data_IF_023201670005
#
_entry.id   IF_023201670005
#
_cell.length_a   1.000
_cell.length_b   1.000
_cell.length_c   1.000
_cell.angle_alpha   90.00
_cell.angle_beta   90.00
_cell.angle_gamma   90.00
#
_symmetry.space_group_name_H-M   'P 1'
#
loop_
_entity.id
_entity.type
_entity.pdbx_description
1 polymer ?
#
# COMPACT_ATOMS: atom_id res chain seq x y z
N UNK A 1 -19.79 -8.38 30.55
CA UNK A 1 -21.48 -9.09 30.84
C UNK A 1 -21.74 -10.26 30.97
N UNK A 2 -21.39 -10.96 29.66
CA UNK A 2 -21.46 -12.50 29.78
C UNK A 2 -20.55 -12.96 30.79
N UNK A 3 -19.58 -12.89 31.36
CA UNK A 3 -18.10 -13.53 32.23
C UNK A 3 -18.96 -13.11 33.92
N UNK A 4 -19.28 -12.19 33.87
CA UNK A 4 -20.30 -11.69 35.36
C UNK A 4 -21.60 -12.32 35.40
N UNK A 5 -22.34 -13.33 34.23
CA UNK A 5 -23.48 -13.43 34.17
C UNK A 5 -24.46 -12.52 34.06
N UNK A 6 -24.12 -10.84 34.41
CA UNK A 6 -25.45 -10.02 34.24
C UNK A 6 -25.99 -10.14 32.50
N UNK A 7 -27.59 -10.00 32.70
CA UNK A 7 -28.34 -10.20 31.53
C UNK A 7 -29.29 -8.82 31.30
N UNK A 8 -28.40 -8.68 29.72
CA UNK A 8 -28.93 -7.75 29.69
C UNK A 8 -30.74 -8.27 28.77
N UNK A 9 -31.46 -7.11 28.97
CA UNK A 9 -32.69 -7.13 28.47
C UNK A 9 -33.12 -6.33 27.94
N UNK A 10 -34.22 -6.36 26.53
CA UNK A 10 -34.90 -5.15 25.82
C UNK A 10 -33.39 -4.25 24.98
N UNK A 11 -32.64 -4.74 24.74
CA UNK A 11 -31.32 -3.91 24.01
C UNK A 11 -32.48 -3.56 22.61
N UNK A 12 -32.27 -2.26 22.77
CA UNK A 12 -32.74 -1.55 21.33
C UNK A 12 -31.58 -0.92 21.13
N UNK A 13 -31.17 -0.55 19.94
CA UNK A 13 -30.74 1.01 19.04
C UNK A 13 -31.51 2.16 18.81
N UNK A 14 -31.16 3.15 19.53
CA UNK A 14 -32.17 4.19 18.82
C UNK A 14 -31.26 5.44 18.73
N UNK A 15 -31.92 5.87 16.81
CA UNK A 15 -30.97 6.78 16.44
C UNK A 15 -29.60 6.12 15.94
N UNK A 16 -29.30 5.05 16.15
CA UNK A 16 -27.90 4.96 15.54
C UNK A 16 -26.93 5.02 16.26
N UNK A 17 -27.26 6.20 17.32
CA UNK A 17 -26.06 6.38 18.12
C UNK A 17 -26.03 5.98 19.67
N UNK A 18 -27.62 5.71 20.01
CA UNK A 18 -27.91 5.59 21.52
C UNK A 18 -28.35 3.94 21.87
N UNK A 19 -27.49 3.08 22.81
CA UNK A 19 -28.18 1.99 23.19
C UNK A 19 -28.85 1.77 24.42
N UNK A 20 -29.76 1.84 24.11
CA UNK A 20 -30.87 1.33 25.24
C UNK A 20 -30.76 -0.27 26.20
N UNK A 21 -30.79 -0.68 27.14
CA UNK A 21 -31.08 -1.55 27.67
C UNK A 21 -31.48 -1.71 29.35
N UNK A 22 -31.85 -2.77 29.96
CA UNK A 22 -32.55 -3.10 30.95
C UNK A 22 -31.83 -4.18 31.92
N UNK A 23 -31.10 -3.61 32.82
CA UNK A 23 -30.27 -5.13 33.96
C UNK A 23 -31.87 -5.28 34.67
N UNK A 24 -31.71 -6.81 35.63
CA UNK A 24 -31.66 -6.77 36.61
C UNK A 24 -31.81 -5.69 37.71
N UNK A 25 -32.66 -5.45 38.79
CA UNK A 25 -32.37 -4.71 40.23
C UNK A 25 -31.50 -4.51 40.64
N UNK A 26 -31.13 -6.21 41.12
CA UNK A 26 -29.67 -6.34 42.21
C UNK A 26 -28.37 -6.70 41.11
N UNK A 27 -28.66 -6.19 40.09
CA UNK A 27 -27.15 -6.03 39.11
C UNK A 27 -27.11 -4.92 38.65
N UNK A 28 -27.66 -3.98 39.37
CA UNK A 28 -27.46 -1.94 38.48
C UNK A 28 -26.08 -2.17 39.10
N UNK A 29 -25.64 -2.07 40.52
CA UNK A 29 -24.59 -1.82 40.88
C UNK A 29 -23.31 -2.19 40.41
N UNK A 30 -23.18 -3.89 40.04
CA UNK A 30 -22.27 -4.51 39.20
C UNK A 30 -22.06 -4.14 37.59
N UNK A 31 -23.15 -3.91 36.94
CA UNK A 31 -22.77 -2.84 35.81
C UNK A 31 -22.55 -1.70 35.47
N UNK A 32 -22.53 -0.69 36.76
CA UNK A 32 -22.19 0.52 36.82
C UNK A 32 -20.93 0.24 37.02
N UNK A 33 -20.11 -0.27 37.92
CA UNK A 33 -18.92 -0.53 38.32
C UNK A 33 -17.94 -1.18 37.24
N UNK A 34 -18.44 -1.92 35.93
CA UNK A 34 -18.20 -2.46 34.76
C UNK A 34 -17.87 -1.14 33.53
N UNK A 35 -18.69 -0.53 34.02
CA UNK A 35 -19.10 1.01 33.13
C UNK A 35 -18.08 1.84 33.22
N UNK A 36 -17.95 1.97 34.43
CA UNK A 36 -17.00 3.09 35.08
C UNK A 36 -15.63 2.78 35.40
N UNK A 37 -15.48 1.11 35.49
CA UNK A 37 -14.04 0.90 35.26
C UNK A 37 -13.13 1.01 34.46
N UNK A 38 -12.02 1.89 34.86
CA UNK A 38 -11.28 2.76 33.80
C UNK A 38 -9.89 1.81 33.31
N UNK A 39 -9.97 0.25 33.97
CA UNK A 39 -9.52 -0.73 33.09
C UNK A 39 -9.92 -2.15 33.12
N UNK A 40 -11.13 -1.54 32.43
CA UNK A 40 -12.00 -2.62 31.57
C UNK A 40 -11.15 -2.73 30.34
N UNK A 41 -11.86 -3.73 29.57
CA UNK A 41 -11.97 -3.90 28.21
C UNK A 41 -12.87 -3.01 27.85
N UNK A 42 -13.79 -2.37 27.71
CA UNK A 42 -15.05 -1.25 27.52
C UNK A 42 -14.21 -0.07 27.44
N UNK A 43 -13.23 0.67 28.32
CA UNK A 43 -12.50 1.60 28.19
C UNK A 43 -10.89 1.63 28.18
N UNK A 44 -10.45 0.37 27.14
CA UNK A 44 -9.45 0.31 26.06
C UNK A 44 -8.39 1.53 26.64
N UNK A 45 -8.81 3.02 26.17
CA UNK A 45 -7.76 3.90 25.85
C UNK A 45 -7.81 5.21 27.63
N UNK A 46 -8.73 4.55 28.67
CA UNK A 46 -8.77 5.32 29.88
C UNK A 46 -7.39 5.28 30.36
N UNK A 47 -6.49 4.85 30.62
CA UNK A 47 -5.37 4.78 31.12
C UNK A 47 -4.64 5.89 30.03
N UNK A 48 -4.11 6.32 28.85
CA UNK A 48 -3.52 7.28 28.35
C UNK A 48 -4.80 8.38 28.09
N UNK A 49 -5.81 8.43 28.19
CA UNK A 49 -6.40 9.68 27.74
C UNK A 49 -7.05 10.60 29.08
N UNK A 50 -7.48 9.52 29.74
CA UNK A 50 -8.40 9.85 31.03
C UNK A 50 -9.73 10.13 30.47
N UNK A 51 -10.56 9.37 29.72
CA UNK A 51 -11.87 9.36 29.40
C UNK A 51 -12.22 7.90 28.98
N UNK A 52 -13.98 7.68 29.15
CA UNK A 52 -13.95 6.66 29.07
C UNK A 52 -14.69 6.51 27.62
N UNK A 53 -15.24 5.69 27.12
CA UNK A 53 -14.69 5.17 25.45
C UNK A 53 -16.84 5.70 25.53
N UNK A 54 -17.60 5.30 26.58
CA UNK A 54 -18.97 5.51 26.74
C UNK A 54 -19.34 6.54 27.57
N UNK A 55 -20.55 7.56 27.25
CA UNK A 55 -21.37 8.30 28.99
C UNK A 55 -22.26 7.18 28.57
N UNK A 56 -22.64 7.25 30.17
CA UNK A 56 -23.81 6.43 30.60
C UNK A 56 -24.81 6.92 31.14
N UNK A 57 -25.66 7.00 31.34
CA UNK A 57 -26.99 7.54 31.58
C UNK A 57 -27.70 6.72 32.32
N UNK A 58 -27.97 6.52 33.75
CA UNK A 58 -28.76 5.50 33.86
C UNK A 58 -30.15 6.01 34.79
N UNK A 59 -31.06 5.64 34.80
CA UNK A 59 -32.28 5.89 35.37
C UNK A 59 -33.05 4.43 35.75
N UNK A 60 -33.15 4.41 37.18
CA UNK A 60 -33.30 2.67 37.71
C UNK A 60 -32.80 1.93 37.42
N UNK A 61 -33.30 1.05 36.40
CA UNK A 61 -32.77 -0.25 36.08
C UNK A 61 -32.67 -0.36 34.52
N UNK A 62 -32.71 1.34 33.81
CA UNK A 62 -32.47 1.55 32.04
C UNK A 62 -30.98 2.17 32.15
N UNK A 63 -30.69 1.49 31.48
CA UNK A 63 -29.24 2.25 30.46
C UNK A 63 -29.08 2.56 29.36
N UNK A 64 -28.61 4.00 29.48
CA UNK A 64 -28.12 4.46 27.93
C UNK A 64 -26.88 4.71 27.59
N UNK A 65 -26.27 4.14 26.88
CA UNK A 65 -24.99 4.45 26.25
C UNK A 65 -24.58 4.60 24.79
N UNK A 66 -24.29 6.02 24.93
CA UNK A 66 -23.66 6.48 23.93
C UNK A 66 -22.17 6.99 23.61
N UNK A 67 -21.54 6.97 22.46
CA UNK A 67 -19.95 7.39 22.34
C UNK A 67 -19.68 8.56 22.97
N UNK A 68 -18.58 8.55 24.25
CA UNK A 68 -18.22 9.84 24.98
C UNK A 68 -17.20 10.64 23.33
N UNK A 69 -17.50 11.79 23.30
CA UNK A 69 -16.99 12.51 21.85
C UNK A 69 -15.21 11.84 22.22
N UNK A 70 -14.40 11.71 22.35
CA UNK A 70 -13.19 11.05 22.58
C UNK A 70 -13.52 9.26 22.31
N UNK A 71 -14.24 8.15 22.24
CA UNK A 71 -14.77 7.37 22.09
C UNK A 71 -15.31 7.64 20.61
N UNK A 72 -15.56 8.38 20.32
CA UNK A 72 -16.42 8.54 18.66
C UNK A 72 -14.85 8.87 17.66
N UNK A 73 -13.84 10.08 18.46
CA UNK A 73 -12.48 9.64 17.71
C UNK A 73 -11.72 8.53 17.51
N UNK A 74 -11.57 7.64 18.34
CA UNK A 74 -10.94 6.74 18.52
C UNK A 74 -11.74 5.26 17.68
N UNK A 75 -12.97 5.15 17.83
CA UNK A 75 -13.74 4.50 16.75
C UNK A 75 -12.88 5.04 15.32
N UNK A 76 -13.48 6.56 14.91
CA UNK A 76 -13.25 6.77 13.74
C UNK A 76 -11.45 6.75 13.06
N UNK A 77 -10.78 6.86 14.39
CA UNK A 77 -9.57 6.45 14.19
C UNK A 77 -9.00 4.80 13.56
N UNK A 78 -9.47 3.77 13.99
CA UNK A 78 -9.31 2.61 14.19
C UNK A 78 -10.27 2.27 13.08
N UNK A 79 -11.13 2.65 12.60
CA UNK A 79 -12.18 1.95 11.60
C UNK A 79 -10.88 2.92 10.09
N UNK A 80 -10.43 4.00 10.22
CA UNK A 80 -9.56 4.36 9.36
C UNK A 80 -8.19 3.47 9.20
N UNK A 81 -7.52 2.86 10.21
CA UNK A 81 -6.96 2.34 10.14
C UNK A 81 -7.07 1.03 9.77
N UNK A 82 -7.74 0.41 10.27
CA UNK A 82 -8.15 -0.90 9.57
C UNK A 82 -8.84 -0.51 7.94
N UNK A 83 -9.50 0.51 8.11
CA UNK A 83 -9.52 0.30 5.94
C UNK A 83 -8.61 0.89 5.60
N UNK A 84 -7.45 1.38 5.83
CA UNK A 84 -6.00 1.47 5.21
C UNK A 84 -5.72 0.42 5.19
N UNK A 85 -5.36 -0.96 6.38
CA UNK A 85 -4.96 -2.16 5.98
C UNK A 85 -5.64 -2.97 4.85
N UNK A 86 -6.96 -2.94 5.07
CA UNK A 86 -7.81 -3.40 3.90
C UNK A 86 -7.58 -3.26 2.43
N UNK A 87 -7.49 -2.34 2.24
CA UNK A 87 -7.22 -1.22 1.10
C UNK A 87 -5.59 -1.58 1.14
N UNK A 88 -4.81 -1.98 1.33
CA UNK A 88 -3.45 -2.15 1.57
C UNK A 88 -3.62 -3.46 0.95
N UNK A 89 -4.03 -4.83 1.02
CA UNK A 89 -4.62 -5.63 0.64
C UNK A 89 -4.96 -6.22 -0.25
N UNK A 90 -5.87 -5.58 -0.74
CA UNK A 90 -6.56 -5.46 -2.08
C UNK A 90 -6.00 -5.01 -3.21
N UNK A 91 -4.96 -4.31 -2.72
CA UNK A 91 -3.97 -3.32 -3.57
C UNK A 91 -2.85 -4.53 -3.96
N UNK A 92 -2.41 -5.37 -3.42
CA UNK A 92 -1.12 -6.08 -2.81
C UNK A 92 -1.72 -7.03 -3.87
N UNK A 93 -3.52 -7.90 -3.70
CA UNK A 93 -3.47 -8.79 -3.89
C UNK A 93 -3.91 -8.84 -6.05
N UNK A 94 -4.06 -7.47 -6.21
CA UNK A 94 -4.26 -6.76 -7.51
C UNK A 94 -2.86 -6.98 -8.31
N UNK A 95 -2.17 -6.95 -7.49
CA UNK A 95 -0.07 -7.02 -8.26
C UNK A 95 -0.03 -5.52 -8.34
N UNK A 96 -0.33 -4.32 -8.16
CA UNK A 96 0.51 -3.35 -8.79
C UNK A 96 1.76 -3.20 -7.85
N UNK A 97 2.79 -2.20 -8.80
CA UNK A 97 3.65 -2.46 -8.42
C UNK A 97 4.31 -0.63 -7.90
N UNK A 98 4.35 -0.81 -6.22
CA UNK A 98 4.80 0.31 -5.56
C UNK A 98 3.45 1.09 -5.18
N UNK A 99 2.64 0.80 -4.53
CA UNK A 99 1.41 1.33 -4.35
C UNK A 99 1.31 2.41 -3.26
N UNK A 100 1.52 3.56 -3.55
CA UNK A 100 1.83 4.42 -2.53
C UNK A 100 0.12 4.54 -2.05
N UNK A 101 -0.06 4.33 -0.09
CA UNK A 101 -1.42 3.86 0.18
C UNK A 101 -1.54 4.63 1.86
N UNK A 102 -1.77 5.91 1.89
CA UNK A 102 -1.42 6.58 2.78
C UNK A 102 -2.67 7.55 3.89
N UNK A 103 -3.13 7.74 4.70
CA UNK A 103 -4.10 8.68 5.55
C UNK A 103 -3.57 9.94 5.63
N UNK A 104 -5.02 10.29 4.61
CA UNK A 104 -4.68 11.84 4.29
C UNK A 104 -5.78 12.70 5.52
N UNK A 105 -5.70 13.01 6.69
CA UNK A 105 -6.73 13.52 7.29
C UNK A 105 -7.06 12.69 8.57
N UNK A 106 -8.48 12.45 8.72
CA UNK A 106 -9.04 11.64 10.00
C UNK A 106 -10.21 11.26 9.40
N UNK A 107 -10.15 10.82 7.67
CA UNK A 107 -11.55 10.53 7.54
C UNK A 107 -11.10 10.18 5.95
N UNK A 108 -10.07 10.27 5.37
CA UNK A 108 -9.61 10.03 3.92
C UNK A 108 -8.53 8.57 3.94
N UNK A 109 -8.31 8.59 2.53
CA UNK A 109 -7.29 7.56 2.13
C UNK A 109 -6.83 7.83 0.81
N UNK A 110 -5.66 7.93 0.90
CA UNK A 110 -5.22 8.06 -0.40
C UNK A 110 -4.48 6.93 -1.05
N UNK A 111 -5.01 6.68 -2.42
CA UNK A 111 -4.58 5.52 -2.94
C UNK A 111 -4.37 6.09 -4.25
N UNK A 112 -2.76 5.71 -4.43
CA UNK A 112 -1.67 5.96 -6.04
C UNK A 112 -1.31 4.59 -6.04
N UNK A 113 -1.98 4.33 -7.78
CA UNK A 113 -1.10 3.34 -8.09
C UNK A 113 -0.88 3.31 -9.56
N UNK A 114 0.27 3.35 -9.36
CA UNK A 114 1.45 3.79 -10.62
C UNK A 114 1.04 2.14 -11.80
N UNK A 115 0.75 2.46 -12.68
CA UNK A 115 0.87 1.66 -13.94
C UNK A 115 -0.63 0.63 -14.21
N UNK A 116 -1.49 1.15 -13.79
CA UNK A 116 -2.95 0.16 -13.66
C UNK A 116 -3.37 0.00 -14.90
N UNK A 117 -3.43 -0.75 -15.48
CA UNK A 117 -4.40 -1.23 -16.80
C UNK A 117 -5.62 -0.72 -16.98
N UNK A 118 -6.82 -1.28 -15.40
CA UNK A 118 -7.89 -1.44 -15.28
C UNK A 118 -8.93 -0.59 -13.95
N UNK A 119 -8.55 0.68 -14.03
CA UNK A 119 -9.14 1.85 -12.79
C UNK A 119 -10.43 0.81 -12.79
N UNK A 120 -11.17 0.69 -13.49
CA UNK A 120 -12.91 0.79 -12.99
C UNK A 120 -13.08 -0.28 -12.51
N UNK A 121 -11.94 -1.73 -12.60
CA UNK A 121 -12.29 -2.54 -11.88
C UNK A 121 -11.69 -2.95 -10.05
N UNK A 122 -10.55 -1.89 -10.58
CA UNK A 122 -9.84 -1.53 -8.90
C UNK A 122 -10.90 -0.46 -8.12
N UNK A 123 -11.43 0.52 -8.47
CA UNK A 123 -12.66 1.23 -7.96
C UNK A 123 -13.48 0.55 -7.68
N UNK A 124 -14.27 -1.23 -8.35
CA UNK A 124 -15.25 -1.66 -7.90
C UNK A 124 -14.86 -2.46 -6.61
N UNK A 125 -13.52 -3.14 -6.89
CA UNK A 125 -13.05 -3.69 -5.59
C UNK A 125 -12.84 -3.09 -4.40
N UNK A 126 -12.39 -1.91 -4.39
CA UNK A 126 -11.97 -1.18 -3.49
C UNK A 126 -13.12 -0.35 -2.98
N UNK A 127 -14.23 -0.26 -3.39
CA UNK A 127 -15.78 -0.25 -2.59
C UNK A 127 -16.52 -0.76 -2.46
N UNK A 128 -16.58 -1.86 -2.21
CA UNK A 128 -17.01 -3.22 -1.85
C UNK A 128 -16.83 -3.50 -0.39
N UNK A 129 -18.29 -3.71 1.14
CA UNK A 129 -17.55 -4.00 2.13
C UNK A 129 -16.98 -5.32 2.00
N UNK A 130 -17.41 -6.17 1.52
CA UNK A 130 -17.12 -7.49 1.54
C UNK A 130 -17.24 -8.21 2.84
N UNK A 131 -19.05 -8.08 3.29
CA UNK A 131 -19.19 -8.27 4.50
C UNK A 131 -19.90 -9.32 4.27
N UNK A 132 -19.24 -11.16 4.45
CA UNK A 132 -19.71 -12.09 4.35
C UNK A 132 -20.16 -12.81 5.24
N UNK A 133 -21.50 -13.54 5.30
CA UNK A 133 -22.15 -14.28 6.29
C UNK A 133 -23.15 -15.09 6.13
N UNK A 134 -22.81 -16.13 6.62
CA UNK A 134 -23.36 -17.54 6.58
C UNK A 134 -24.75 -17.51 7.40
N UNK A 135 -25.97 -17.75 6.78
CA UNK A 135 -27.12 -18.23 7.29
C UNK A 135 -28.07 -19.24 6.87
N UNK A 136 -29.54 -19.50 7.37
CA UNK A 136 -29.93 -20.51 7.22
C UNK A 136 -31.39 -19.67 6.49
N UNK A 137 -31.34 -20.08 5.02
CA UNK A 137 -33.04 -19.88 4.77
C UNK A 137 -33.92 -20.41 5.26
N UNK A 138 -35.21 -19.83 5.46
CA UNK A 138 -36.21 -20.34 6.27
C UNK A 138 -37.54 -20.90 5.65
N UNK A 139 -38.05 -21.81 5.65
CA UNK A 139 -39.08 -22.31 4.93
C UNK A 139 -40.86 -21.52 4.89
N UNK A 140 -40.89 -20.36 5.65
CA UNK A 140 -41.52 -19.39 5.76
C UNK A 140 -42.11 -18.61 4.70
N UNK A 141 -42.90 -18.54 4.58
CA UNK A 141 -43.81 -17.41 3.17
C UNK A 141 -43.33 -16.09 3.89
N UNK A 142 -43.34 -16.18 5.07
CA UNK A 142 -43.64 -14.76 5.87
C UNK A 142 -42.70 -14.03 6.56
N UNK A 143 -42.30 -12.63 6.82
CA UNK A 143 -41.01 -12.29 7.47
C UNK A 143 -41.55 -12.62 9.29
N UNK A 144 -40.85 -13.18 9.70
CA UNK A 144 -41.53 -13.50 11.60
C UNK A 144 -40.36 -12.76 12.87
N UNK A 145 -40.61 -12.36 13.35
CA UNK A 145 -39.41 -12.09 14.74
C UNK A 145 -38.48 -13.05 14.41
N UNK A 146 -37.11 -12.25 13.77
CA UNK A 146 -36.16 -13.27 14.20
C UNK A 146 -35.52 -13.86 12.16
N UNK A 147 -36.25 -13.34 11.50
CA UNK A 147 -36.59 -13.34 9.97
C UNK A 147 -35.82 -11.79 9.38
N UNK A 148 -35.15 -12.11 8.01
CA UNK A 148 -35.64 -10.90 7.16
C UNK A 148 -35.14 -11.30 5.81
N UNK A 149 -35.96 -10.27 4.98
CA UNK A 149 -36.04 -10.65 3.42
C UNK A 149 -34.77 -10.20 2.81
N UNK A 150 -34.09 -11.19 1.98
CA UNK A 150 -33.01 -10.46 1.39
C UNK A 150 -32.96 -10.74 -0.23
N UNK A 151 -32.76 -9.65 -0.93
CA UNK A 151 -32.91 -10.62 -2.83
C UNK A 151 -31.37 -11.38 -2.81
N UNK A 152 -31.57 -11.79 -3.80
CA UNK A 152 -29.93 -12.41 -4.54
C UNK A 152 -29.20 -11.55 -5.18
N UNK A 153 -28.29 -11.38 -5.43
CA UNK A 153 -27.08 -10.82 -6.56
C UNK A 153 -27.54 -10.36 -7.83
N UNK A 154 -28.78 -11.48 -8.40
CA UNK A 154 -29.22 -11.20 -9.62
C UNK A 154 -30.01 -10.39 -9.48
N UNK A 155 -31.03 -10.36 -9.11
CA UNK A 155 -32.16 -9.35 -8.37
C UNK A 155 -33.26 -9.87 -9.21
N UNK A 156 -33.27 -10.92 -9.01
CA UNK A 156 -34.82 -11.65 -9.83
C UNK A 156 -35.44 -12.64 -8.42
N UNK A 157 -35.12 -12.84 -7.54
CA UNK A 157 -35.24 -13.83 -6.79
C UNK A 157 -35.32 -12.95 -5.12
N UNK A 158 -35.94 -13.22 -4.31
CA UNK A 158 -36.31 -13.16 -2.89
C UNK A 158 -35.69 -14.44 -1.88
N UNK A 159 -35.25 -14.23 -1.06
CA UNK A 159 -35.26 -15.46 0.25
C UNK A 159 -35.23 -15.25 1.44
N UNK A 160 -35.72 -15.33 2.61
CA UNK A 160 -36.38 -14.84 4.23
C UNK A 160 -35.35 -16.15 4.56
N UNK A 161 -34.04 -15.38 5.52
CA UNK A 161 -33.02 -15.33 5.90
C UNK A 161 -33.37 -15.63 7.47
N UNK A 162 -32.71 -16.40 8.49
CA UNK A 162 -32.41 -16.26 9.43
C UNK A 162 -31.38 -15.06 9.93
N UNK A 163 -31.84 -13.85 10.81
CA UNK A 163 -30.80 -12.94 11.17
C UNK A 163 -30.01 -13.08 12.08
N UNK A 164 -30.28 -14.84 12.61
CA UNK A 164 -28.68 -15.46 13.30
C UNK A 164 -27.68 -16.14 12.22
N UNK A 165 -26.54 -14.88 12.41
CA UNK A 165 -25.43 -15.26 11.63
C UNK A 165 -24.73 -16.55 12.12
N UNK A 166 -24.83 -17.93 11.54
CA UNK A 166 -24.27 -19.05 11.53
C UNK A 166 -22.30 -19.14 11.36
N UNK A 167 -22.01 -18.03 10.39
CA UNK A 167 -20.07 -17.76 10.54
C UNK A 167 -20.10 -16.16 9.70
N UNK A 168 -19.45 -15.73 10.15
CA UNK A 168 -19.04 -14.25 9.35
C UNK A 168 -17.52 -14.36 8.46
N UNK A 169 -17.34 -13.48 7.36
CA UNK A 169 -16.16 -13.58 7.03
C UNK A 169 -14.88 -13.64 7.64
N UNK A 170 -15.17 -12.94 8.91
CA UNK A 170 -13.68 -12.91 9.82
C UNK A 170 -13.37 -14.52 10.40
N UNK A 171 -14.05 -15.57 9.98
CA UNK A 171 -13.36 -16.89 10.07
C UNK A 171 -12.45 -17.33 9.00
N UNK A 172 -12.87 -16.63 7.59
CA UNK A 172 -11.51 -17.32 6.64
C UNK A 172 -10.38 -16.85 6.79
N UNK A 173 -9.35 -18.05 6.53
CA UNK A 173 -8.44 -17.73 6.64
C UNK A 173 -7.73 -17.29 5.22
N UNK A 174 -8.49 -18.29 3.73
CA UNK A 174 -8.04 -18.33 2.57
C UNK A 174 -9.24 -18.19 1.80
N UNK A 175 -9.36 -17.77 0.60
CA UNK A 175 -10.34 -18.24 -0.65
C UNK A 175 -9.28 -17.96 -1.87
N UNK A 176 -9.80 -18.94 -2.92
CA UNK A 176 -9.62 -19.34 -4.29
C UNK A 176 -10.22 -19.82 -5.07
N UNK A 177 -10.00 -19.23 -6.03
CA UNK A 177 -11.01 -19.37 -7.47
C UNK A 177 -10.63 -20.83 -7.88
N UNK A 178 -11.58 -21.99 -8.11
CA UNK A 178 -11.18 -23.14 -8.76
C UNK A 178 -12.53 -23.67 -9.31
N UNK A 179 -11.82 -24.37 -10.64
CA UNK A 179 -12.84 -25.27 -11.51
C UNK A 179 -13.10 -26.50 -11.07
N UNK A 180 -14.75 -26.56 -10.68
CA UNK A 180 -14.90 -27.77 -10.12
C UNK A 180 -14.92 -28.86 -11.40
N UNK A 181 -13.91 -29.89 -11.20
CA UNK A 181 -14.30 -31.14 -12.37
C UNK A 181 -14.98 -31.99 -12.52
N UNK A 182 -15.98 -31.53 -11.79
CA UNK A 182 -17.65 -32.51 -12.02
C UNK A 182 -18.31 -31.91 -12.86
N UNK A 183 -18.82 -30.36 -12.11
CA UNK A 183 -19.92 -29.34 -12.89
C UNK A 183 -19.08 -28.72 -13.97
N UNK A 184 -17.67 -28.72 -14.08
CA UNK A 184 -16.80 -27.71 -14.93
C UNK A 184 -17.49 -26.07 -14.61
N UNK A 185 -17.43 -25.99 -13.42
CA UNK A 185 -18.24 -24.68 -13.15
C UNK A 185 -16.82 -24.11 -12.24
N UNK A 186 -17.10 -22.37 -12.60
CA UNK A 186 -15.99 -21.76 -11.38
C UNK A 186 -16.62 -21.59 -10.36
N UNK A 187 -15.43 -21.91 -9.13
CA UNK A 187 -16.35 -22.13 -7.57
C UNK A 187 -15.12 -20.88 -7.16
N UNK A 188 -15.40 -20.70 -5.94
CA UNK A 188 -14.84 -20.31 -4.95
C UNK A 188 -14.20 -20.83 -3.81
N UNK A 189 -13.64 -21.72 -3.93
CA UNK A 189 -13.19 -22.55 -2.82
C UNK A 189 -12.66 -21.74 -1.53
N UNK A 190 -12.92 -21.88 -0.14
CA UNK A 190 -12.62 -21.11 1.33
C UNK A 190 -12.05 -22.20 2.06
N UNK A 191 -11.03 -22.04 3.14
CA UNK A 191 -10.51 -22.68 4.28
C UNK A 191 -11.03 -21.80 5.10
N UNK A 192 -11.62 -22.21 6.75
CA UNK A 192 -11.94 -21.58 8.15
C UNK A 192 -11.08 -21.29 8.94
N UNK A 193 -10.25 -20.76 10.10
CA UNK A 193 -10.08 -21.05 11.16
C UNK A 193 -10.88 -21.85 11.93
N UNK A 194 -9.76 -21.91 12.88
CA UNK A 194 -10.23 -23.50 13.85
C UNK A 194 -11.71 -23.36 14.60
N UNK A 195 -11.81 -21.89 14.75
CA UNK A 195 -13.17 -21.80 15.44
C UNK A 195 -14.15 -21.57 14.71
N UNK A 196 -14.00 -20.94 13.20
CA UNK A 196 -15.10 -21.05 12.38
C UNK A 196 -15.08 -22.53 11.65
N UNK A 197 -14.47 -23.09 11.59
CA UNK A 197 -14.93 -25.14 11.18
C UNK A 197 -15.17 -25.50 12.58
N UNK A 198 -15.12 -25.48 13.47
CA UNK A 198 -16.13 -26.15 14.66
C UNK A 198 -17.90 -25.35 14.23
N UNK A 199 -17.81 -23.93 14.55
CA UNK A 199 -19.36 -23.52 14.24
C UNK A 199 -19.97 -23.89 12.87
N UNK A 200 -19.30 -24.24 11.54
CA UNK A 200 -19.34 -24.36 10.55
C UNK A 200 -19.89 -26.22 10.58
N UNK A 201 -18.69 -26.84 10.78
CA UNK A 201 -19.24 -28.32 11.51
C UNK A 201 -20.69 -28.77 11.71
N UNK A 202 -20.62 -27.73 13.36
CA UNK A 202 -21.92 -28.05 14.01
C UNK A 202 -23.30 -27.49 12.90
N UNK A 203 -22.93 -26.61 12.62
CA UNK A 203 -24.22 -26.16 11.76
C UNK A 203 -24.91 -26.74 10.83
N UNK A 204 -23.82 -26.81 9.86
CA UNK A 204 -24.03 -27.62 8.59
C UNK A 204 -24.55 -29.62 9.31
N UNK A 205 -23.79 -30.14 10.70
CA UNK A 205 -24.38 -31.42 10.58
C UNK A 205 -25.94 -31.34 11.59
N UNK A 206 -26.45 -29.93 12.11
CA UNK A 206 -27.56 -29.93 12.46
C UNK A 206 -28.92 -29.49 11.66
N UNK A 207 -27.89 -28.63 10.34
CA UNK A 207 -28.45 -28.55 9.48
C UNK A 207 -28.63 -28.85 7.60
N UNK A 208 -28.27 -30.73 8.15
CA UNK A 208 -28.79 -31.36 7.11
C UNK A 208 -29.56 -31.59 6.48
N UNK A 209 -29.97 -31.23 4.91
CA UNK A 209 -31.44 -31.03 4.30
C UNK A 209 -31.81 -29.56 3.94
N UNK A 210 -31.19 -28.54 4.85
CA UNK A 210 -31.59 -27.05 5.15
C UNK A 210 -30.39 -26.38 3.64
N UNK A 211 -31.51 -25.31 3.35
CA UNK A 211 -30.63 -24.42 2.40
C UNK A 211 -29.61 -22.89 2.97
N UNK A 212 -28.32 -22.82 3.11
CA UNK A 212 -27.21 -22.58 3.63
C UNK A 212 -27.27 -20.87 2.71
N UNK A 213 -28.01 -19.87 2.78
CA UNK A 213 -27.54 -18.23 2.27
C UNK A 213 -25.98 -17.84 2.74
N UNK A 214 -25.23 -18.16 1.77
CA UNK A 214 -24.50 -17.27 1.76
C UNK A 214 -24.30 -15.45 1.63
N UNK A 215 -24.28 -14.84 1.96
CA UNK A 215 -24.55 -13.26 1.99
C UNK A 215 -23.40 -12.52 2.24
N UNK A 216 -23.83 -11.91 0.66
CA UNK A 216 -21.98 -11.06 0.65
C UNK A 216 -22.97 -9.12 0.53
N UNK A 217 -22.55 -8.43 1.37
CA UNK A 217 -22.85 -7.06 1.30
C UNK A 217 -24.81 -6.94 1.98
N UNK A 218 -25.38 -7.50 2.04
CA UNK A 218 -26.83 -7.58 2.02
C UNK A 218 -27.71 -8.39 0.73
N UNK A 219 -26.73 -9.13 0.19
CA UNK A 219 -27.25 -9.72 -1.44
C UNK A 219 -27.00 -11.61 -1.19
N UNK A 220 -27.75 -12.29 -1.52
CA UNK A 220 -27.62 -13.65 -1.81
C UNK A 220 -26.81 -14.11 -3.27
N UNK A 221 -25.70 -14.53 -2.37
CA UNK A 221 -24.84 -15.00 -3.58
C UNK A 221 -24.60 -16.28 -3.82
N UNK A 222 -25.20 -17.17 -2.99
CA UNK A 222 -25.50 -18.47 -3.23
C UNK A 222 -26.07 -18.87 -2.10
N UNK A 223 -26.35 -19.91 -2.31
CA UNK A 223 -27.94 -20.67 -1.59
C UNK A 223 -27.61 -22.01 -1.58
N UNK A 224 -26.58 -22.93 -1.33
CA UNK A 224 -26.42 -24.53 -1.84
C UNK A 224 -27.57 -25.08 -0.58
N UNK A 225 -27.94 -26.31 -0.73
CA UNK A 225 -28.59 -27.71 0.21
C UNK A 225 -27.56 -27.78 0.07
N UNK A 226 -26.97 -28.17 2.06
CA UNK A 226 -26.12 -29.02 2.74
C UNK A 226 -26.80 -30.50 2.47
N UNK A 227 -25.93 -30.99 2.20
CA UNK A 227 -26.24 -32.69 1.54
C UNK A 227 -25.90 -33.63 3.09
N UNK A 228 -24.67 -33.17 3.38
CA UNK A 228 -23.70 -33.75 4.51
C UNK A 228 -22.56 -33.08 5.65
N UNK A 229 -22.69 -33.35 6.57
CA UNK A 229 -21.78 -32.54 7.09
C UNK A 229 -20.73 -32.27 7.09
N UNK A 230 -20.15 -31.24 7.19
CA UNK A 230 -18.68 -30.78 6.66
C UNK A 230 -17.94 -30.32 7.91
N UNK A 231 -17.04 -31.53 7.62
CA UNK A 231 -16.10 -31.54 9.45
C UNK A 231 -14.93 -30.80 9.05
N UNK A 232 -14.95 -30.46 7.58
CA UNK A 232 -13.12 -30.47 6.80
C UNK A 232 -12.63 -28.96 7.34
N UNK A 233 -14.04 -27.96 7.66
CA UNK A 233 -13.38 -26.54 8.13
C UNK A 233 -13.39 -25.33 6.28
N UNK A 234 -13.23 -26.92 5.40
CA UNK A 234 -13.37 -25.72 3.92
C UNK A 234 -14.69 -26.45 2.95
N UNK A 235 -14.87 -25.11 2.46
CA UNK A 235 -16.28 -25.29 1.81
C UNK A 235 -16.18 -24.67 -0.15
N UNK A 236 -16.85 -24.99 -0.70
CA UNK A 236 -16.98 -24.20 -1.52
C UNK A 236 -18.35 -23.34 -1.93
N UNK A 237 -18.08 -21.84 -2.35
CA UNK A 237 -19.17 -21.25 -3.14
C UNK A 237 -19.52 -21.44 -4.63
N UNK A 238 -20.79 -21.96 -4.82
CA UNK A 238 -21.11 -21.68 -6.15
C UNK A 238 -21.87 -20.71 -6.80
N UNK A 239 -22.03 -20.65 -7.88
CA UNK A 239 -22.77 -19.25 -8.81
C UNK A 239 -22.06 -19.43 -10.23
N UNK A 240 -22.88 -18.40 -11.02
CA UNK A 240 -22.67 -18.38 -11.84
C UNK A 240 -21.65 -17.53 -11.90
N UNK A 241 -20.53 -17.95 -11.54
CA UNK A 241 -18.96 -17.34 -11.57
C UNK A 241 -18.45 -16.97 -12.89
N UNK A 242 -17.37 -16.57 -13.96
CA UNK A 242 -16.55 -16.07 -14.15
C UNK A 242 -15.74 -16.66 -13.78
N UNK A 243 -14.60 -16.79 -14.21
CA UNK A 243 -13.42 -16.91 -13.63
C UNK A 243 -12.95 -15.43 -12.91
N UNK A 244 -12.73 -14.76 -13.44
CA UNK A 244 -12.35 -13.62 -13.08
C UNK A 244 -13.37 -12.46 -11.91
N UNK A 245 -14.82 -13.05 -12.02
CA UNK A 245 -15.51 -12.66 -11.38
C UNK A 245 -15.22 -13.52 -9.53
N UNK A 246 -15.18 -14.98 -9.93
CA UNK A 246 -14.57 -15.79 -8.63
C UNK A 246 -13.32 -15.08 -8.12
N UNK A 247 -12.22 -15.12 -9.01
CA UNK A 247 -11.00 -14.17 -8.20
C UNK A 247 -10.97 -12.96 -7.70
N UNK A 248 -12.14 -12.07 -8.62
CA UNK A 248 -12.53 -11.23 -7.52
C UNK A 248 -12.83 -11.54 -6.29
N UNK A 249 -13.72 -11.91 -6.17
CA UNK A 249 -15.03 -12.65 -4.90
C UNK A 249 -13.77 -12.88 -4.04
N UNK A 250 -12.76 -13.93 -4.31
CA UNK A 250 -11.72 -14.56 -3.71
C UNK A 250 -11.10 -14.05 -3.11
N UNK A 251 -10.46 -12.83 -3.79
CA UNK A 251 -9.41 -11.65 -3.20
C UNK A 251 -10.62 -10.74 -2.27
N UNK A 252 -11.68 -10.62 -2.04
CA UNK A 252 -12.01 -9.67 -1.33
C UNK A 252 -12.57 -10.65 -0.39
N UNK A 253 -12.81 -11.53 -0.35
CA UNK A 253 -12.90 -12.58 1.55
C UNK A 253 -11.26 -12.67 1.88
N UNK A 254 -10.35 -12.99 0.69
CA UNK A 254 -8.97 -12.97 2.09
C UNK A 254 -8.54 -11.76 2.25
N UNK A 255 -8.70 -10.81 1.73
CA UNK A 255 -8.15 -9.28 2.41
C UNK A 255 -9.52 -8.64 3.32
N UNK A 256 -10.49 -9.70 3.63
CA UNK A 256 -11.43 -8.97 4.56
C UNK A 256 -12.68 -7.66 4.42
N UNK A 257 -13.78 -7.86 5.37
CA UNK A 257 -14.33 -6.82 5.19
C UNK A 257 -13.84 -5.40 5.76
N UNK A 258 -14.15 -4.27 5.15
CA UNK A 258 -14.01 -3.07 5.46
C UNK A 258 -15.17 -2.53 6.72
N UNK A 259 -14.28 -2.05 7.95
CA UNK A 259 -15.21 -1.84 8.91
C UNK A 259 -16.66 -0.54 8.49
N UNK A 260 -16.67 -0.27 7.49
CA UNK A 260 -17.28 1.37 7.20
C UNK A 260 -17.35 1.23 5.46
N UNK A 261 -18.56 1.59 4.52
CA UNK A 261 -18.23 1.65 3.29
C UNK A 261 -17.31 2.73 2.94
N UNK A 262 -16.50 2.82 1.54
CA UNK A 262 -15.71 3.80 1.11
C UNK A 262 -15.80 4.22 0.22
N UNK A 263 -16.24 5.69 0.08
CA UNK A 263 -17.25 6.40 -1.38
C UNK A 263 -16.00 7.10 -1.84
N UNK A 264 -15.47 7.12 -2.94
CA UNK A 264 -14.16 7.74 -3.68
C UNK A 264 -14.76 9.64 -3.70
N UNK A 265 -14.28 10.25 -3.37
CA UNK A 265 -14.29 11.64 -3.11
C UNK A 265 -13.50 12.23 -4.32
N UNK A 266 -12.38 12.10 -4.73
CA UNK A 266 -11.64 12.41 -5.79
C UNK A 266 -11.25 11.13 -6.53
N UNK A 267 -11.08 11.34 -7.78
CA UNK A 267 -10.07 10.19 -9.05
C UNK A 267 -9.45 11.19 -9.75
N UNK A 268 -8.26 11.03 -10.38
CA UNK A 268 -7.41 11.17 -11.05
C UNK A 268 -6.96 10.26 -12.03
N UNK A 269 -7.27 9.95 -13.18
CA UNK A 269 -6.42 9.04 -14.15
C UNK A 269 -5.68 10.01 -15.12
N UNK A 270 -4.47 9.52 -15.25
CA UNK A 270 -3.70 9.83 -16.34
C UNK A 270 -3.46 8.68 -17.07
N UNK A 271 -3.96 9.53 -18.19
CA UNK A 271 -4.04 7.93 -19.39
C UNK A 271 -2.90 7.59 -19.86
N UNK A 272 -2.51 6.73 -20.83
CA UNK A 272 -1.23 6.16 -21.08
C UNK A 272 -0.99 7.20 -22.16
N UNK A 273 -1.45 7.63 -23.26
CA UNK A 273 -0.84 8.39 -23.89
C UNK A 273 -0.34 10.05 -23.37
N UNK A 274 -1.23 10.69 -22.71
CA UNK A 274 -0.48 12.05 -22.16
C UNK A 274 0.86 11.67 -20.68
N UNK A 275 0.72 9.71 -20.37
CA UNK A 275 2.03 9.44 -19.76
C UNK A 275 3.19 9.08 -20.63
N UNK A 276 2.68 8.85 -22.12
CA UNK A 276 3.59 8.58 -23.37
C UNK A 276 3.91 9.45 -23.85
N UNK A 277 3.75 10.65 -23.94
CA UNK A 277 3.77 12.07 -24.42
C UNK A 277 4.66 13.15 -23.81
N UNK A 278 4.95 12.89 -22.23
CA UNK A 278 5.45 13.55 -21.47
C UNK A 278 7.00 12.50 -21.04
N UNK A 279 6.57 11.16 -20.85
CA UNK A 279 7.92 10.35 -21.20
C UNK A 279 8.79 10.70 -22.54
N UNK A 280 8.17 11.13 -23.96
CA UNK A 280 8.85 11.01 -25.13
C UNK A 280 9.71 12.49 -24.81
N UNK A 281 9.13 13.47 -24.26
CA UNK A 281 9.17 14.83 -24.33
C UNK A 281 10.24 14.68 -22.96
N UNK A 282 10.25 13.86 -21.90
CA UNK A 282 11.10 13.73 -20.86
C UNK A 282 12.84 13.01 -21.90
N UNK A 283 12.53 12.12 -22.45
CA UNK A 283 13.63 11.57 -23.04
C UNK A 283 14.24 12.00 -24.43
N UNK A 284 13.57 12.77 -24.73
CA UNK A 284 14.12 14.17 -26.02
C UNK A 284 14.83 14.83 -24.94
N UNK A 285 14.44 15.43 -24.16
CA UNK A 285 15.43 16.53 -23.26
C UNK A 285 16.56 16.03 -22.44
N UNK A 286 16.51 14.74 -22.20
CA UNK A 286 17.42 14.11 -21.63
C UNK A 286 18.44 13.97 -22.90
N UNK A 287 18.35 13.48 -23.94
CA UNK A 287 19.49 13.40 -25.20
C UNK A 287 19.81 14.62 -25.86
N UNK A 288 18.89 15.78 -25.39
CA UNK A 288 19.84 16.97 -25.89
C UNK A 288 20.76 17.42 -24.60
N UNK A 289 20.05 17.44 -23.36
CA UNK A 289 21.14 17.81 -22.61
C UNK A 289 21.89 16.97 -22.43
N UNK A 290 22.44 15.72 -22.71
CA UNK A 290 23.32 15.10 -22.86
C UNK A 290 24.41 15.21 -23.83
N UNK A 291 23.96 15.24 -24.92
CA UNK A 291 24.75 15.62 -26.46
C UNK A 291 25.27 16.85 -26.15
N UNK A 292 24.50 17.57 -25.20
CA UNK A 292 24.92 19.63 -24.86
C UNK A 292 26.28 19.52 -23.99
N UNK A 293 26.06 18.40 -23.47
CA UNK A 293 27.30 18.86 -21.80
C UNK A 293 28.26 17.46 -22.49
N UNK A 294 28.01 16.67 -23.39
CA UNK A 294 29.04 15.71 -24.50
C UNK A 294 30.15 16.70 -25.45
N UNK A 295 29.24 17.67 -25.99
CA UNK A 295 29.97 18.62 -27.06
C UNK A 295 30.56 19.68 -26.26
N UNK A 296 30.11 19.97 -25.17
CA UNK A 296 31.16 21.18 -24.01
C UNK A 296 31.66 20.64 -23.52
N UNK A 297 31.64 19.26 -22.81
CA UNK A 297 33.30 18.84 -22.43
C UNK A 297 34.45 18.16 -23.23
N UNK A 298 33.86 18.04 -24.71
CA UNK A 298 35.05 18.06 -25.71
C UNK A 298 35.36 18.99 -25.60
N UNK A 299 34.66 19.89 -26.53
CA UNK A 299 35.17 21.14 -26.84
C UNK A 299 36.33 21.88 -25.58
N UNK A 300 35.82 22.11 -24.53
CA UNK A 300 36.53 22.90 -23.09
C UNK A 300 37.55 21.99 -22.73
N UNK A 301 37.22 20.84 -22.42
CA UNK A 301 38.68 19.81 -21.74
C UNK A 301 39.02 18.98 -22.57
N UNK A 302 38.88 19.04 -24.01
CA UNK A 302 39.47 18.08 -25.12
C UNK A 302 39.93 16.60 -24.59
N UNK A 303 41.10 15.83 -24.48
CA UNK A 303 40.71 14.34 -23.96
C UNK A 303 40.62 14.00 -22.97
N UNK A 304 40.55 14.87 -21.51
CA UNK A 304 40.07 14.76 -20.67
C UNK A 304 38.08 15.34 -20.28
N UNK A 305 38.01 15.97 -21.14
CA UNK A 305 36.54 16.11 -21.61
C UNK A 305 36.05 14.38 -22.26
N UNK A 306 37.01 13.78 -23.51
CA UNK A 306 36.76 12.19 -23.79
C UNK A 306 36.32 11.10 -22.40
N UNK A 307 37.57 11.57 -21.44
CA UNK A 307 37.22 10.78 -20.97
C UNK A 307 36.38 11.14 -20.12
N UNK A 308 36.04 11.90 -19.16
CA UNK A 308 34.78 12.08 -18.33
C UNK A 308 33.31 11.64 -19.23
N UNK A 309 33.22 11.65 -20.65
CA UNK A 309 31.98 11.38 -21.39
C UNK A 309 31.97 10.01 -21.33
N UNK A 310 32.99 9.23 -21.04
CA UNK A 310 33.07 7.62 -20.96
C UNK A 310 32.39 7.33 -19.97
N UNK A 311 33.38 7.85 -18.91
CA UNK A 311 32.48 8.26 -17.25
C UNK A 311 31.14 8.08 -17.01
N UNK A 312 30.89 9.39 -17.54
CA UNK A 312 29.42 9.53 -17.85
C UNK A 312 28.22 8.78 -18.78
N UNK A 313 28.46 8.19 -19.67
CA UNK A 313 28.26 6.92 -20.39
C UNK A 313 27.99 5.54 -19.27
N UNK A 314 29.17 5.13 -18.65
CA UNK A 314 29.20 4.72 -18.07
C UNK A 314 28.10 4.39 -16.33
N UNK A 315 28.12 6.10 -15.74
CA UNK A 315 27.28 6.17 -14.43
C UNK A 315 25.91 5.93 -15.03
N UNK A 316 25.23 6.05 -16.39
CA UNK A 316 23.94 6.29 -16.67
C UNK A 316 23.65 4.85 -16.92
N UNK A 317 24.48 3.61 -17.47
CA UNK A 317 24.28 2.70 -17.61
C UNK A 317 24.22 1.81 -16.00
N UNK A 318 25.06 2.35 -15.01
CA UNK A 318 25.03 1.44 -13.81
C UNK A 318 23.57 2.37 -13.12
N UNK A 319 23.42 3.76 -12.99
CA UNK A 319 22.60 4.34 -12.58
C UNK A 319 20.59 3.17 -13.26
N UNK A 320 20.66 3.20 -14.25
CA UNK A 320 19.92 2.20 -14.96
C UNK A 320 19.74 0.93 -14.74
N UNK A 321 20.87 0.36 -14.48
CA UNK A 321 20.67 -1.57 -14.03
C UNK A 321 20.93 -1.36 -12.22
N UNK A 322 20.47 -0.38 -11.52
CA UNK A 322 20.72 -0.16 -10.07
C UNK A 322 19.12 0.07 -9.96
N UNK A 323 18.27 0.76 -10.81
CA UNK A 323 16.95 1.09 -10.97
C UNK A 323 16.11 0.04 -11.58
N UNK A 324 16.71 -0.89 -12.53
CA UNK A 324 16.79 -1.75 -12.88
C UNK A 324 15.99 -2.82 -12.15
N UNK A 325 17.23 -3.00 -11.06
CA UNK A 325 17.65 -4.04 -9.94
C UNK A 325 16.87 -3.78 -8.53
N UNK A 326 16.41 -2.60 -8.40
CA UNK A 326 15.64 -2.42 -7.19
C UNK A 326 14.30 -2.34 -8.16
N UNK A 327 13.90 -2.69 -9.07
CA UNK A 327 12.37 -2.47 -9.96
C UNK A 327 11.81 -1.23 -9.63
N UNK A 328 12.46 -0.28 -9.99
CA UNK A 328 12.12 1.16 -8.93
C UNK A 328 11.18 1.70 -9.73
N UNK A 329 10.22 2.73 -9.84
CA UNK A 329 8.97 2.91 -10.96
C UNK A 329 9.88 4.33 -11.23
N UNK A 330 9.67 4.52 -12.60
CA UNK A 330 10.60 5.59 -13.27
C UNK A 330 9.24 6.03 -13.38
N UNK A 331 8.92 7.50 -12.05
CA UNK A 331 8.07 8.75 -12.61
C UNK A 331 8.91 9.95 -13.19
N UNK A 332 8.04 10.34 -13.53
CA UNK A 332 8.30 11.87 -14.65
C UNK A 332 9.45 12.67 -13.94
N UNK A 333 9.02 13.24 -12.23
CA UNK A 333 9.96 13.43 -11.57
C UNK A 333 11.14 12.82 -11.51
N UNK A 334 11.25 11.44 -11.92
CA UNK A 334 12.51 10.59 -11.63
C UNK A 334 13.04 10.79 -12.99
N UNK A 335 12.53 10.72 -13.90
CA UNK A 335 13.46 11.28 -15.45
C UNK A 335 13.98 12.62 -15.12
N UNK A 336 13.25 13.23 -14.94
CA UNK A 336 14.44 14.52 -14.18
C UNK A 336 15.36 14.74 -13.25
N UNK A 337 15.48 13.83 -12.42
CA UNK A 337 16.14 13.22 -11.76
C UNK A 337 17.60 12.55 -12.13
N UNK A 338 17.32 12.17 -13.08
CA UNK A 338 18.52 11.10 -14.36
C UNK A 338 18.87 12.44 -14.93
N UNK A 339 18.32 13.41 -15.65
CA UNK A 339 18.80 14.53 -15.79
C UNK A 339 19.58 15.17 -15.07
N UNK A 340 19.13 15.56 -13.87
CA UNK A 340 20.37 15.85 -13.13
C UNK A 340 21.40 15.56 -13.07
N UNK A 341 21.25 14.25 -12.49
CA UNK A 341 22.62 13.55 -12.06
C UNK A 341 23.51 13.39 -13.06
N UNK A 342 22.94 13.44 -14.95
CA UNK A 342 24.09 13.94 -15.68
C UNK A 342 24.94 14.98 -15.48
N UNK A 343 23.94 16.16 -14.87
CA UNK A 343 24.65 17.61 -14.99
C UNK A 343 26.14 17.42 -13.82
N UNK A 344 25.32 16.62 -12.43
CA UNK A 344 26.15 16.67 -11.50
C UNK A 344 27.30 15.56 -11.80
N UNK A 345 27.47 14.65 -12.53
CA UNK A 345 27.91 13.52 -12.59
C UNK A 345 29.19 14.92 -13.74
N UNK A 346 28.87 15.94 -14.42
CA UNK A 346 29.72 16.26 -15.01
C UNK A 346 30.27 17.09 -14.35
N UNK A 347 29.92 17.93 -13.24
CA UNK A 347 30.31 19.33 -12.51
C UNK A 347 31.57 18.55 -11.40
N UNK A 348 31.26 17.23 -11.08
CA UNK A 348 32.15 16.50 -10.29
C UNK A 348 33.52 16.28 -11.03
N UNK A 349 33.65 16.09 -12.32
CA UNK A 349 34.52 15.80 -13.38
C UNK A 349 35.08 17.30 -13.41
N UNK A 350 34.70 17.89 -13.71
CA UNK A 350 34.92 19.62 -13.92
C UNK A 350 35.79 20.28 -12.65
N UNK A 351 35.45 19.65 -11.82
CA UNK A 351 35.85 20.41 -10.23
C UNK A 351 37.45 19.58 -10.03
N UNK A 352 37.65 18.37 -10.69
CA UNK A 352 38.63 17.60 -10.63
C UNK A 352 39.26 18.30 -11.81
N UNK A 353 39.49 18.30 -12.87
CA UNK A 353 40.09 18.64 -13.61
C UNK A 353 40.42 20.41 -14.04
N UNK A 354 39.51 21.61 -13.16
CA UNK A 354 40.11 22.55 -12.95
C UNK A 354 41.23 22.51 -11.74
N UNK A 355 40.89 21.72 -10.63
CA UNK A 355 41.94 21.66 -9.39
C UNK A 355 42.92 20.73 -9.82
N UNK A 356 43.15 19.66 -11.19
CA UNK A 356 44.88 19.17 -11.78
C UNK A 356 45.25 20.84 -12.41
N UNK A 357 44.54 21.34 -12.88
CA UNK A 357 45.07 22.83 -13.76
C UNK A 357 45.73 23.50 -12.82
N UNK A 358 44.92 23.49 -11.82
CA UNK A 358 45.71 24.49 -10.54
C UNK A 358 47.08 23.92 -9.99
N UNK A 359 47.10 22.54 -9.81
CA UNK A 359 47.96 21.55 -9.04
C UNK A 359 49.27 21.94 -10.12
N UNK A 360 49.23 21.82 -11.41
CA UNK A 360 50.06 21.68 -12.61
C UNK A 360 51.14 23.03 -12.44
N UNK A 361 50.56 23.88 -12.45
CA UNK A 361 50.66 25.18 -11.92
C UNK A 361 51.55 24.97 -10.99
N UNK A 362 51.52 24.73 -9.80
CA UNK A 362 52.80 24.39 -8.62
C UNK A 362 53.14 22.91 -8.31
N UNK A 363 52.95 22.16 -9.13
CA UNK A 363 53.57 20.97 -9.35
C UNK A 363 54.73 20.72 -10.74
N UNK A 364 55.97 20.81 -10.17
CA UNK A 364 56.76 20.32 -11.45
C UNK A 364 56.52 18.67 -12.03
N UNK A 365 56.02 17.99 -11.16
CA UNK A 365 55.84 16.75 -11.79
C UNK A 365 54.12 16.10 -11.97
N UNK A 366 53.99 16.23 -13.69
CA UNK A 366 52.48 16.23 -13.85
C UNK A 366 51.60 15.32 -13.56
N UNK A 367 52.58 13.83 -13.14
CA UNK A 367 51.81 12.62 -12.57
C UNK A 367 51.08 12.85 -10.93
N UNK A 368 52.14 13.92 -9.98
CA UNK A 368 51.83 14.13 -8.40
C UNK A 368 50.91 15.23 -8.63
N UNK A 369 50.91 16.12 -9.94
CA UNK A 369 49.55 17.26 -10.03
C UNK A 369 48.39 16.40 -10.11
N UNK A 370 48.36 15.35 -10.91
CA UNK A 370 47.23 14.91 -11.01
C UNK A 370 46.41 14.15 -9.69
N UNK A 371 47.48 13.36 -9.14
CA UNK A 371 47.41 12.55 -7.59
C UNK A 371 46.59 13.79 -6.80
N UNK A 372 47.44 14.78 -6.69
CA UNK A 372 47.08 16.02 -5.85
C UNK A 372 45.58 16.54 -6.33
N UNK A 373 45.08 17.05 -7.44
CA UNK A 373 44.03 17.52 -7.55
C UNK A 373 42.91 16.10 -7.01
N UNK A 374 42.77 14.85 -8.03
CA UNK A 374 41.99 14.13 -7.44
C UNK A 374 41.71 14.25 -5.17
N UNK A 375 42.80 14.04 -4.87
CA UNK A 375 43.01 13.92 -3.84
C UNK A 375 42.44 15.42 -3.23
N UNK A 376 42.53 16.39 -3.24
CA UNK A 376 42.40 18.08 -2.92
C UNK A 376 40.82 18.06 -3.41
N UNK A 377 40.21 17.54 -4.31
CA UNK A 377 38.82 17.82 -4.94
C UNK A 377 38.22 17.16 -4.12
N UNK A 378 38.65 16.14 -3.28
CA UNK A 378 37.55 14.93 -2.76
C UNK A 378 36.73 15.34 -1.82
N UNK A 379 37.33 16.10 -0.88
CA UNK A 379 36.54 16.53 0.12
C UNK A 379 35.51 17.65 -0.71
N UNK A 380 35.16 18.51 -1.25
CA UNK A 380 34.26 19.29 -2.21
C UNK A 380 33.33 18.57 -2.37
N UNK A 381 34.12 17.73 -3.47
CA UNK A 381 32.74 16.58 -4.24
C UNK A 381 32.24 15.37 -3.24
N UNK A 382 32.60 15.52 -2.31
CA UNK A 382 31.73 14.54 -1.17
C UNK A 382 30.91 15.35 -0.19
N UNK A 383 31.70 16.50 0.19
CA UNK A 383 30.88 17.20 1.19
C UNK A 383 29.68 17.75 0.16
N UNK A 384 29.37 18.74 -1.32
CA UNK A 384 28.46 18.47 -2.22
C UNK A 384 27.88 17.49 -2.33
N UNK A 385 27.89 16.02 -2.41
CA UNK A 385 27.44 15.11 -2.32
C UNK A 385 26.23 14.40 -1.80
N UNK A 386 26.85 14.59 -0.57
CA UNK A 386 26.74 14.31 0.88
C UNK A 386 25.14 15.32 1.12
N UNK A 387 25.37 16.51 1.11
CA UNK A 387 24.29 17.73 1.57
C UNK A 387 23.15 17.08 0.62
N UNK A 388 23.44 16.57 -0.55
CA UNK A 388 21.79 16.26 -1.37
C UNK A 388 21.75 15.09 -1.36
N UNK A 389 22.73 14.21 -1.37
CA UNK A 389 21.78 13.00 -0.41
C UNK A 389 20.78 12.94 0.62
N UNK A 390 21.33 13.85 1.40
CA UNK A 390 20.76 13.95 2.97
C UNK A 390 19.38 14.62 2.32
N UNK A 391 19.20 15.76 1.44
CA UNK A 391 17.94 16.21 1.15
C UNK A 391 16.99 15.21 0.14
N UNK A 392 18.07 14.40 -0.67
CA UNK A 392 17.12 13.22 -1.35
C UNK A 392 16.36 11.86 -0.47
N UNK A 393 17.11 11.71 0.60
CA UNK A 393 16.89 10.53 1.94
C UNK A 393 15.65 11.73 2.81
N UNK A 394 15.55 12.94 3.26
CA UNK A 394 14.36 13.34 3.42
C UNK A 394 13.52 13.30 2.62
N UNK A 395 13.08 13.62 1.37
CA UNK A 395 12.11 13.76 -0.11
C UNK A 395 11.93 12.39 -0.05
N UNK A 396 12.78 11.60 0.19
CA UNK A 396 12.09 9.59 0.53
C UNK A 396 11.66 9.78 1.22
N UNK A 397 11.54 10.00 2.75
CA UNK A 397 11.13 9.80 3.74
C UNK A 397 9.94 10.73 3.95
N UNK A 398 9.79 11.64 3.33
CA UNK A 398 8.58 12.48 3.95
C UNK A 398 7.56 12.63 2.54
N UNK A 399 8.07 12.54 1.38
CA UNK A 399 7.52 12.48 -0.40
C UNK A 399 6.59 11.45 -0.23
N UNK A 400 5.75 11.95 -0.93
CA UNK A 400 4.61 10.70 -1.97
C UNK A 400 4.85 10.56 -3.02
N UNK A 401 4.69 9.26 -4.00
CA UNK A 401 4.44 9.32 -5.11
C UNK A 401 5.48 9.59 -6.04
N UNK A 402 5.16 10.32 -7.13
CA UNK A 402 6.06 11.21 -7.44
C UNK A 402 7.60 11.94 -6.92
N UNK A 403 7.25 12.13 -6.07
CA UNK A 403 8.72 13.11 -5.22
C UNK A 403 9.38 11.77 -4.85
N UNK A 404 8.85 10.49 -4.18
CA UNK A 404 9.33 9.32 -3.62
C UNK A 404 10.66 8.99 -5.16
N UNK A 405 9.65 9.28 -6.20
CA UNK A 405 10.59 8.41 -6.94
C UNK A 405 11.73 9.29 -7.94
N UNK A 406 11.32 10.75 -7.22
CA UNK A 406 12.30 11.32 -7.87
C UNK A 406 13.73 11.20 -7.00
N UNK A 407 13.54 11.27 -5.72
CA UNK A 407 14.19 10.93 -4.61
C UNK A 407 15.16 9.51 -4.86
N UNK A 408 14.73 8.66 -4.90
CA UNK A 408 15.00 7.43 -5.46
C UNK A 408 15.81 8.01 -6.53
N UNK A 409 15.55 7.89 -7.72
CA UNK A 409 16.21 8.28 -8.89
C UNK A 409 18.04 9.36 -8.34
N UNK A 410 17.30 9.94 -7.57
CA UNK A 410 18.37 11.15 -7.12
C UNK A 410 19.62 10.68 -5.80
N UNK A 411 19.26 9.90 -5.92
CA UNK A 411 20.16 9.29 -4.34
C UNK A 411 21.23 8.11 -4.92
N UNK A 412 19.99 7.54 -6.05
CA UNK A 412 20.98 6.27 -7.03
C UNK A 412 22.59 7.00 -7.77
N UNK A 413 21.82 8.05 -8.49
CA UNK A 413 22.24 9.07 -9.17
C UNK A 413 23.69 9.63 -8.76
N UNK A 414 23.67 10.02 -7.51
CA UNK A 414 24.88 10.42 -6.38
C UNK A 414 25.76 9.38 -6.11
N UNK A 415 25.09 8.35 -5.98
CA UNK A 415 25.87 7.10 -5.16
C UNK A 415 26.59 6.74 -6.30
N UNK A 416 25.95 6.95 -7.98
CA UNK A 416 26.74 6.24 -9.17
C UNK A 416 27.75 7.07 -9.44
N UNK A 417 27.26 8.37 -10.15
CA UNK A 417 28.14 9.06 -9.82
C UNK A 417 29.81 9.48 -8.97
N UNK A 418 29.96 9.16 -7.73
CA UNK A 418 31.06 9.33 -6.59
C UNK A 418 32.01 8.01 -7.21
N UNK A 419 30.77 6.99 -7.61
CA UNK A 419 31.47 5.34 -7.61
C UNK A 419 32.31 5.57 -9.47
N UNK A 420 31.57 6.18 -10.50
CA UNK A 420 32.28 6.54 -12.13
C UNK A 420 33.29 7.45 -11.40
N UNK A 421 33.43 8.65 -10.79
CA UNK A 421 34.39 9.64 -10.78
C UNK A 421 35.60 9.28 -10.30
N UNK A 422 35.64 8.69 -8.77
CA UNK A 422 36.55 8.28 -8.34
C UNK A 422 37.08 7.11 -8.85
N UNK A 423 36.64 5.91 -9.08
CA UNK A 423 36.99 4.62 -9.68
C UNK A 423 37.26 4.50 -11.41
N UNK A 424 36.19 4.85 -12.16
CA UNK A 424 36.31 4.95 -13.36
C UNK A 424 37.30 6.31 -13.91
N UNK A 425 36.83 7.38 -13.60
CA UNK A 425 37.60 8.61 -14.44
C UNK A 425 38.88 8.34 -13.91
N UNK A 426 38.88 8.34 -12.66
CA UNK A 426 40.42 8.03 -12.09
C UNK A 426 41.32 7.08 -12.59
N UNK A 427 40.76 6.50 -12.61
CA UNK A 427 41.24 5.12 -13.48
C UNK A 427 41.58 5.47 -15.22
N UNK A 428 40.48 5.76 -15.91
CA UNK A 428 40.95 6.37 -17.14
C UNK A 428 42.18 7.23 -17.37
N UNK A 429 41.85 8.27 -16.58
CA UNK A 429 42.94 9.44 -16.22
C UNK A 429 44.23 8.95 -16.08
N UNK A 430 44.11 8.02 -14.85
CA UNK A 430 45.69 7.69 -14.58
C UNK A 430 46.40 6.86 -15.54
N UNK A 431 45.62 5.82 -16.58
CA UNK A 431 46.06 5.21 -17.92
C UNK A 431 46.50 6.12 -18.77
N UNK A 432 45.96 7.25 -19.09
CA UNK A 432 46.14 8.33 -20.36
C UNK A 432 47.47 8.82 -20.22
N UNK A 433 47.38 9.79 -18.46
CA UNK A 433 48.97 10.21 -17.77
C UNK A 433 50.01 9.47 -17.86
N UNK A 434 49.58 7.91 -17.41
CA UNK A 434 50.83 7.03 -17.61
C UNK A 434 51.55 6.87 -18.53
N UNK A 435 50.60 6.61 -19.67
CA UNK A 435 50.99 5.94 -21.13
C UNK A 435 51.68 7.13 -21.54
N UNK A 436 51.20 8.61 -21.32
CA UNK A 436 52.27 9.56 -21.94
C UNK A 436 52.86 10.82 -21.37
N UNK A 437 53.36 9.97 -19.85
CA UNK A 437 54.40 10.91 -18.99
C UNK A 437 55.75 11.05 -19.81
N UNK A 438 56.04 10.99 -21.43
CA UNK A 438 57.25 11.71 -21.79
C UNK A 438 57.13 12.88 -22.77
N UNK A 439 55.63 12.83 -22.84
CA UNK A 439 55.08 14.21 -23.66
C UNK A 439 55.11 15.61 -22.79
N UNK A 440 55.89 16.47 -23.39
CA UNK A 440 56.38 17.64 -22.80
C UNK A 440 55.06 18.78 -22.64
N UNK A 441 54.43 18.67 -23.35
CA UNK A 441 53.04 18.87 -23.13
C UNK A 441 51.45 17.85 -23.23
N UNK A 442 51.63 17.06 -22.28
CA UNK A 442 50.30 16.54 -22.24
C UNK A 442 49.05 16.89 -22.23
N UNK A 443 48.88 18.33 -21.45
CA UNK A 443 47.58 18.78 -21.42
C UNK A 443 47.83 20.32 -21.96
N UNK A 444 47.50 20.33 -22.88
CA UNK A 444 47.27 21.44 -23.96
C UNK A 444 45.19 21.51 -23.64
N UNK A 445 44.78 22.37 -22.81
CA UNK A 445 43.18 22.56 -22.64
C UNK A 445 43.01 23.48 -23.61
#
# INVERSE_FOLDING_TARGET
FKEKKIILKNIVLQDNEKIYFTVARDQIDETKSILDNEDSEINPYFQQFKSHQFNTENFENEFILSFSKYGLIQLKNSSQDQALEIVRRRVDEVGTNEPNILKQGNNRILVELPGLKDPGRIKSLLGRTANLTFRFITQNEEESFGTEKLLFEDGTQEAIVSKRIILSGDNLIDAQPKMDNQTNQTVVYFNLDRVGAKKFAKATTTGVGKRLAIILDGKIISDPRISEPIIGGSGQITGNFTFQSATDLALLLRSGALPAPLNIVEERTVGPDLGQDSINAGILSLIIGFVLVVVFMTYKYKVFGLIANITLIFNLFLLVGILTLFEATLTLPGIAGIILTVGMAVDANVLIFERIKEEIQNEKNQILAFDSGYTKSKTTILDANITTLIAAIILFVMGSGPVKGFSVTLSVGIITTLFSVYFIARLLTALYVTKNKFKENLIKW
#
